data_IF_123479228484
#
_entry.id   IF_123479228484
#
_cell.length_a   1.000
_cell.length_b   1.000
_cell.length_c   1.000
_cell.angle_alpha   90.00
_cell.angle_beta   90.00
_cell.angle_gamma   90.00
#
_symmetry.space_group_name_H-M   'P 1'
#
loop_
_entity.id
_entity.type
_entity.pdbx_description
1 polymer ?
#
# COMPACT_ATOMS: atom_id res chain seq x y z
N UNK A 1 3.97 -6.61 -4.07
CA UNK A 1 5.16 -6.28 -3.73
C UNK A 1 5.77 -6.76 -2.65
N UNK A 2 5.11 -7.42 -1.82
CA UNK A 2 6.02 -8.34 -0.45
C UNK A 2 7.34 -8.24 -0.39
N UNK A 3 7.59 -8.96 -1.53
CA UNK A 3 9.31 -8.81 -1.63
C UNK A 3 10.08 -7.53 -1.81
N UNK A 4 9.69 -6.85 -2.68
CA UNK A 4 10.21 -5.30 -2.76
C UNK A 4 10.32 -4.54 -1.36
N UNK A 5 9.59 -4.72 -0.79
CA UNK A 5 8.86 -4.04 1.19
C UNK A 5 9.50 -4.47 1.78
N UNK A 6 10.03 -5.95 1.77
CA UNK A 6 10.62 -6.71 2.88
C UNK A 6 12.50 -6.13 2.43
N UNK A 7 12.58 -6.36 1.25
CA UNK A 7 14.13 -6.19 1.14
C UNK A 7 14.53 -4.59 1.28
N UNK A 8 13.32 -3.56 0.80
CA UNK A 8 13.76 -2.22 0.98
C UNK A 8 13.33 -1.85 2.87
N UNK A 9 13.18 -2.45 3.18
CA UNK A 9 12.98 -2.35 5.16
C UNK A 9 11.43 -1.15 4.72
N UNK A 10 10.53 -1.34 3.92
CA UNK A 10 9.37 -0.28 4.63
C UNK A 10 7.71 -0.95 4.66
N UNK A 11 7.95 -2.38 4.74
CA UNK A 11 6.70 -3.21 4.95
C UNK A 11 6.49 -2.33 6.03
N UNK A 12 6.77 -2.11 7.43
CA UNK A 12 5.96 -1.49 8.30
C UNK A 12 5.16 -0.28 8.26
N UNK A 13 5.53 0.32 7.41
CA UNK A 13 4.89 2.00 7.18
C UNK A 13 3.14 1.19 6.21
N UNK A 14 3.43 0.14 5.54
CA UNK A 14 2.48 -0.07 4.30
C UNK A 14 1.57 -0.67 5.40
N UNK A 15 1.69 -1.16 6.40
CA UNK A 15 0.86 -2.37 7.33
C UNK A 15 0.13 -1.50 8.08
N UNK A 16 0.79 -0.58 9.10
CA UNK A 16 0.21 0.11 9.87
C UNK A 16 0.58 1.20 9.73
N UNK A 17 0.90 2.17 8.75
CA UNK A 17 1.21 3.37 8.57
C UNK A 17 1.91 4.37 9.70
N UNK A 18 2.32 5.57 9.09
CA UNK A 18 3.39 6.56 9.97
C UNK A 18 2.26 6.93 11.16
N UNK A 19 2.97 6.83 12.84
CA UNK A 19 2.46 7.29 13.89
C UNK A 19 2.21 8.65 14.31
N UNK A 20 0.81 9.54 14.62
CA UNK A 20 1.20 10.42 14.69
C UNK A 20 2.10 11.13 15.47
N UNK A 21 3.08 12.92 15.53
CA UNK A 21 3.97 12.89 16.27
C UNK A 21 3.58 13.62 17.58
N UNK A 22 3.71 13.03 18.47
CA UNK A 22 2.77 13.87 19.73
C UNK A 22 3.48 15.38 20.36
N UNK A 23 2.57 15.97 20.92
CA UNK A 23 2.74 17.58 20.61
C UNK A 23 4.52 17.78 21.52
N UNK A 24 4.50 17.01 22.87
CA UNK A 24 5.09 17.22 23.66
C UNK A 24 6.17 16.07 23.37
N UNK A 25 6.27 15.89 22.14
CA UNK A 25 7.77 15.32 20.84
C UNK A 25 8.98 15.12 21.53
N UNK A 26 10.11 14.65 22.39
CA UNK A 26 11.70 15.25 22.53
C UNK A 26 12.15 14.64 21.06
N UNK A 27 13.48 14.81 20.96
CA UNK A 27 14.12 14.77 19.98
C UNK A 27 14.40 14.07 19.14
N UNK A 28 14.83 12.48 19.82
CA UNK A 28 14.00 11.25 19.15
C UNK A 28 13.19 10.61 18.56
N UNK A 29 12.14 11.25 19.46
CA UNK A 29 10.98 10.60 18.82
C UNK A 29 10.31 11.25 17.28
N UNK A 30 10.83 12.82 17.08
CA UNK A 30 10.88 13.57 16.30
C UNK A 30 11.91 13.17 15.03
N UNK A 31 13.28 12.22 15.57
CA UNK A 31 14.04 11.93 14.48
C UNK A 31 13.55 10.75 13.96
N UNK A 32 12.93 9.69 14.81
CA UNK A 32 12.16 8.59 14.33
C UNK A 32 11.23 8.81 13.42
N UNK A 33 10.24 9.87 14.10
CA UNK A 33 9.34 10.26 13.02
C UNK A 33 9.51 10.67 10.96
N UNK A 34 10.48 11.11 12.00
CA UNK A 34 11.69 11.79 10.66
C UNK A 34 11.65 10.55 9.69
N UNK A 35 12.11 9.75 9.95
CA UNK A 35 12.80 8.55 9.73
C UNK A 35 11.53 7.43 8.97
N UNK A 36 10.35 7.54 9.73
CA UNK A 36 9.67 6.82 9.45
C UNK A 36 9.07 7.13 8.43
N UNK A 37 8.41 8.75 8.25
CA UNK A 37 8.10 9.33 6.91
C UNK A 37 8.63 9.19 5.51
N UNK A 38 9.69 9.49 5.96
CA UNK A 38 10.96 8.96 4.53
C UNK A 38 10.75 7.23 4.05
N UNK A 39 10.33 6.41 5.17
CA UNK A 39 10.36 4.75 4.68
C UNK A 39 8.60 5.37 4.02
N UNK A 40 7.70 5.77 4.50
CA UNK A 40 6.33 6.03 3.83
C UNK A 40 6.36 6.40 2.38
N UNK A 41 7.23 7.42 2.31
CA UNK A 41 7.61 8.30 0.71
C UNK A 41 8.27 7.14 -0.02
N UNK A 42 9.02 6.19 0.62
CA UNK A 42 9.95 5.09 -0.22
C UNK A 42 8.89 4.45 -0.46
N UNK A 43 8.06 3.56 0.54
CA UNK A 43 6.71 2.88 -0.03
C UNK A 43 6.00 3.40 -1.22
N UNK A 44 5.58 4.32 -1.14
CA UNK A 44 4.80 5.40 -2.18
C UNK A 44 5.12 5.40 -3.60
N UNK A 45 6.57 5.94 -3.94
CA UNK A 45 7.32 4.92 -4.70
C UNK A 45 7.15 4.30 -5.04
N UNK A 46 7.49 2.90 -4.47
CA UNK A 46 7.56 1.64 -5.37
C UNK A 46 6.26 0.99 -5.88
N UNK A 47 4.98 1.32 -4.95
CA UNK A 47 3.52 1.42 -4.89
C UNK A 47 3.39 1.92 -6.62
N UNK A 48 3.65 3.44 -7.10
CA UNK A 48 3.23 3.78 -8.01
C UNK A 48 4.12 3.04 -9.26
N UNK A 49 5.23 2.75 -9.02
CA UNK A 49 6.17 2.03 -9.81
C UNK A 49 5.44 0.99 -10.53
N UNK A 50 5.20 0.10 -9.54
CA UNK A 50 4.75 -1.29 -9.78
C UNK A 50 3.07 -1.29 -10.34
N UNK A 51 2.02 -0.16 -10.28
CA UNK A 51 1.27 -0.05 -10.78
C UNK A 51 0.96 0.22 -12.13
N UNK A 52 -0.32 -0.11 -13.13
CA UNK A 52 -0.67 0.68 -13.78
C UNK A 52 -1.38 1.98 -14.20
N UNK A 53 -1.46 2.69 -15.10
CA UNK A 53 -1.54 3.83 -15.21
C UNK A 53 -3.22 4.12 -14.45
N UNK A 54 -3.96 3.16 -15.11
CA UNK A 54 -5.23 2.94 -14.08
C UNK A 54 -5.25 2.91 -12.65
N UNK A 55 -4.77 1.88 -12.26
CA UNK A 55 -4.36 1.78 -10.64
C UNK A 55 -3.56 2.94 -9.92
N UNK A 56 -2.65 4.12 -10.96
CA UNK A 56 -1.75 4.80 -10.23
C UNK A 56 -2.78 6.02 -10.13
N UNK A 57 -3.75 6.05 -11.22
CA UNK A 57 -4.84 7.37 -11.07
C UNK A 57 -5.74 7.01 -9.81
N UNK A 58 -5.80 5.66 -9.74
CA UNK A 58 -7.10 5.69 -8.02
C UNK A 58 -6.18 6.08 -6.52
N UNK A 59 -4.75 6.12 -6.63
CA UNK A 59 -3.97 6.07 -5.49
C UNK A 59 -3.15 8.05 -5.44
N UNK A 60 -3.04 8.48 -6.86
CA UNK A 60 -2.54 9.55 -6.85
C UNK A 60 -2.89 10.87 -5.37
N UNK A 61 -3.75 10.37 -5.26
CA UNK A 61 -4.08 11.80 -4.09
C UNK A 61 -4.46 11.14 -2.58
N UNK A 62 -3.71 9.59 -2.25
CA UNK A 62 -3.38 9.25 -0.97
C UNK A 62 -2.25 9.97 -0.76
N UNK A 63 -2.45 10.32 0.50
CA UNK A 63 -1.29 10.69 1.62
C UNK A 63 -0.33 9.99 2.08
N UNK A 64 -0.73 8.78 1.98
CA UNK A 64 0.44 7.36 2.72
C UNK A 64 0.36 6.26 1.98
N UNK A 65 1.54 5.44 2.19
CA UNK A 65 1.35 4.84 1.27
C UNK A 65 0.42 3.39 1.91
N UNK A 66 0.46 3.36 3.13
CA UNK A 66 -0.95 2.61 4.16
C UNK A 66 -2.10 2.78 3.07
N UNK A 67 -2.72 4.26 3.03
CA UNK A 67 -3.63 4.66 1.96
C UNK A 67 -3.68 4.02 0.61
N UNK A 68 -2.41 4.55 0.15
CA UNK A 68 -2.40 3.66 -1.39
C UNK A 68 -2.79 1.77 -1.10
N UNK A 69 -2.14 1.26 -0.39
CA UNK A 69 -2.61 0.11 -0.08
C UNK A 69 -3.76 -0.51 0.05
N UNK A 70 -4.54 0.10 0.86
CA UNK A 70 -6.22 -0.07 1.18
C UNK A 70 -6.35 0.11 0.09
N UNK A 71 -6.47 1.28 -0.63
CA UNK A 71 -7.34 1.38 -1.94
C UNK A 71 -7.14 0.56 -2.79
N UNK A 72 -5.76 0.15 -3.09
CA UNK A 72 -5.17 -0.97 -3.98
C UNK A 72 -6.44 -2.05 -3.19
N UNK A 73 -6.24 -2.45 -2.33
CA UNK A 73 -6.50 -4.12 -1.76
C UNK A 73 -8.22 -4.38 -1.71
N UNK A 74 -8.84 -2.84 -1.58
CA UNK A 74 -10.44 -2.67 -1.69
C UNK A 74 -10.50 -2.41 -3.30
N UNK A 75 -10.08 -2.62 -4.10
CA UNK A 75 -10.43 -2.00 -5.59
C UNK A 75 -9.99 -3.85 -5.53
N UNK A 76 -9.22 -4.84 -5.46
CA UNK A 76 -9.26 -6.13 -5.98
C UNK A 76 -10.06 -6.91 -5.07
N UNK A 77 -10.21 -6.96 -4.02
CA UNK A 77 -11.43 -7.37 -3.56
C UNK A 77 -12.53 -8.13 -4.43
N UNK A 78 -12.92 -7.00 -5.17
CA UNK A 78 -14.32 -7.74 -6.57
C UNK A 78 -13.74 -8.60 -7.11
N UNK A 79 -12.58 -8.52 -7.51
CA UNK A 79 -11.64 -9.22 -8.63
C UNK A 79 -11.62 -10.89 -8.39
N UNK A 80 -11.86 -11.33 -6.94
CA UNK A 80 -11.28 -12.78 -6.57
C UNK A 80 -12.87 -13.26 -6.76
N UNK A 81 -13.73 -12.28 -6.11
CA UNK A 81 -15.68 -12.79 -6.47
C UNK A 81 -15.75 -12.91 -8.19
N UNK A 82 -15.32 -12.06 -8.63
CA UNK A 82 -15.21 -12.24 -10.09
C UNK A 82 -14.67 -13.47 -10.86
N UNK A 83 -13.41 -13.78 -10.26
CA UNK A 83 -12.29 -15.22 -10.97
C UNK A 83 -13.41 -16.23 -10.46
N UNK A 84 -13.44 -16.44 -9.75
CA UNK A 84 -14.74 -17.34 -8.99
C UNK A 84 -15.46 -17.86 -10.04
N UNK A 85 -16.07 -16.62 -10.43
CA UNK A 85 -17.47 -16.64 -10.94
C UNK A 85 -17.02 -17.35 -12.69
N UNK A 86 -16.31 -16.80 -13.25
CA UNK A 86 -15.34 -16.54 -14.48
C UNK A 86 -15.16 -18.64 -14.48
N UNK A 87 -14.41 -18.52 -13.35
CA UNK A 87 -13.80 -20.21 -13.45
C UNK A 87 -14.96 -21.41 -13.28
N UNK A 88 -16.32 -21.16 -12.60
CA UNK A 88 -17.07 -22.08 -12.25
C UNK A 88 -18.23 -21.92 -13.92
N UNK A 89 -18.01 -20.93 -14.17
CA UNK A 89 -19.44 -20.60 -15.23
C UNK A 89 -17.90 -21.48 -16.50
N UNK A 90 -17.10 -21.20 -16.35
CA UNK A 90 -15.85 -22.04 -17.87
C UNK A 90 -15.94 -23.18 -17.36
N UNK A 91 -16.74 -23.79 -15.81
CA UNK A 91 -16.47 -25.98 -15.73
C UNK A 91 -17.69 -26.14 -15.69
N UNK A 92 -18.87 -25.26 -15.85
CA UNK A 92 -20.01 -25.92 -16.27
C UNK A 92 -20.14 -25.61 -17.94
N UNK A 93 -19.68 -25.34 -18.76
CA UNK A 93 -19.61 -24.95 -20.26
C UNK A 93 -18.29 -26.17 -20.75
N UNK A 94 -17.88 -27.19 -20.20
CA UNK A 94 -16.80 -27.81 -20.40
C UNK A 94 -17.12 -29.29 -19.37
#
# INVERSE_FOLDING_TARGET
MKVIFGFQEVQDVVETGVTPLPADANENQRTEHRNSKKKDFKAMFFIHQCVDVINFQKIENAGSAKECWDILAKCHEGNEKLKKVRLQTWKRNF
#
